data_IF_454009042748
#
_entry.id   IF_454009042748
#
_cell.length_a   1.000
_cell.length_b   1.000
_cell.length_c   1.000
_cell.angle_alpha   90.00
_cell.angle_beta   90.00
_cell.angle_gamma   90.00
#
_symmetry.space_group_name_H-M   'P 1'
#
loop_
_entity.id
_entity.type
_entity.pdbx_description
1 polymer ?
#
# COMPACT_ATOMS: atom_id res chain seq x y z
N UNK A 1 -34.12 -2.09 -15.57
CA UNK A 1 -34.27 -0.52 -16.06
C UNK A 1 -33.63 -0.50 -17.52
N UNK A 2 -32.40 -1.58 -17.47
CA UNK A 2 -32.08 -1.77 -19.20
C UNK A 2 -32.70 -2.95 -19.75
N UNK A 3 -33.58 -3.62 -19.13
CA UNK A 3 -34.51 -4.53 -19.63
C UNK A 3 -35.68 -3.95 -19.77
N UNK A 4 -36.03 -3.27 -19.12
CA UNK A 4 -37.15 -2.27 -19.46
C UNK A 4 -37.40 -1.49 -20.69
N UNK A 5 -36.06 -1.34 -21.20
CA UNK A 5 -35.63 -0.60 -22.67
C UNK A 5 -35.41 0.62 -22.61
N UNK A 6 -35.07 0.99 -21.03
CA UNK A 6 -34.72 2.47 -20.78
C UNK A 6 -33.52 2.87 -21.61
N UNK A 7 -33.27 4.11 -22.27
CA UNK A 7 -31.83 4.26 -22.86
C UNK A 7 -31.18 4.82 -21.23
N UNK A 8 -29.68 4.85 -21.62
CA UNK A 8 -28.87 5.77 -20.41
C UNK A 8 -29.72 7.28 -20.71
N UNK A 9 -29.68 8.03 -21.41
CA UNK A 9 -30.11 9.21 -21.30
C UNK A 9 -31.35 9.46 -20.63
N UNK A 10 -32.38 8.94 -20.88
CA UNK A 10 -33.75 8.71 -20.13
C UNK A 10 -33.55 8.31 -18.71
N UNK A 11 -32.57 7.28 -18.43
CA UNK A 11 -32.23 7.25 -16.90
C UNK A 11 -31.83 7.74 -16.58
N UNK A 12 -30.97 9.26 -16.87
CA UNK A 12 -30.31 10.28 -16.33
C UNK A 12 -31.94 11.60 -16.13
N UNK A 13 -32.30 11.54 -17.44
CA UNK A 13 -33.28 12.42 -17.39
C UNK A 13 -34.54 12.56 -16.67
N UNK A 14 -34.51 11.04 -16.03
CA UNK A 14 -35.19 10.57 -14.81
C UNK A 14 -34.69 10.49 -13.53
N UNK A 15 -33.64 11.20 -13.32
CA UNK A 15 -32.96 11.34 -11.87
C UNK A 15 -32.42 10.16 -11.50
N UNK A 16 -32.07 9.37 -11.90
CA UNK A 16 -30.95 8.21 -11.64
C UNK A 16 -29.69 8.01 -11.35
N UNK A 17 -29.29 8.02 -10.53
CA UNK A 17 -27.89 8.41 -10.14
C UNK A 17 -26.44 7.72 -10.81
N UNK A 18 -25.41 7.59 -10.78
CA UNK A 18 -24.48 7.35 -11.55
C UNK A 18 -24.22 5.53 -11.23
N UNK A 19 -24.55 5.13 -9.62
CA UNK A 19 -24.62 4.24 -9.17
C UNK A 19 -25.79 3.42 -9.57
N UNK A 20 -26.64 4.10 -9.57
CA UNK A 20 -28.27 2.97 -9.58
C UNK A 20 -28.07 2.32 -11.48
N UNK A 21 -27.59 3.52 -12.01
CA UNK A 21 -27.68 3.33 -13.38
C UNK A 21 -26.41 2.26 -13.60
N UNK A 22 -25.76 2.19 -12.86
CA UNK A 22 -24.71 0.75 -13.45
C UNK A 22 -25.35 -0.28 -12.58
N UNK A 23 -25.75 -0.32 -11.09
CA UNK A 23 -26.28 -1.35 -10.68
C UNK A 23 -27.59 -2.04 -11.93
N UNK A 24 -28.06 -0.83 -12.75
CA UNK A 24 -29.32 -1.08 -13.65
C UNK A 24 -28.94 -1.80 -14.68
N UNK A 25 -27.23 -2.10 -15.03
CA UNK A 25 -26.99 -2.58 -16.15
C UNK A 25 -26.35 -1.46 -17.49
N UNK A 26 -26.36 -0.16 -17.17
CA UNK A 26 -25.29 0.61 -17.81
C UNK A 26 -24.28 0.47 -17.08
N UNK A 27 -23.64 0.87 -18.99
CA UNK A 27 -21.99 0.81 -18.10
C UNK A 27 -21.23 2.45 -18.20
N UNK A 28 -20.18 2.45 -18.02
CA UNK A 28 -19.35 3.92 -17.14
C UNK A 28 -19.73 4.86 -18.82
N UNK A 29 -19.41 4.25 -19.29
CA UNK A 29 -19.64 4.97 -20.93
C UNK A 29 -20.87 5.65 -20.86
N UNK A 30 -22.29 5.14 -21.07
CA UNK A 30 -23.14 5.30 -21.27
C UNK A 30 -23.75 6.65 -19.67
N UNK A 31 -23.07 5.99 -19.26
CA UNK A 31 -23.40 6.96 -17.66
C UNK A 31 -23.27 8.09 -17.41
N UNK A 32 -22.18 8.01 -17.81
CA UNK A 32 -21.13 9.42 -17.85
C UNK A 32 -20.54 9.89 -16.81
N UNK A 33 -20.74 9.13 -15.63
CA UNK A 33 -20.19 9.06 -14.77
C UNK A 33 -18.59 8.57 -14.37
N UNK A 34 -17.91 9.21 -13.51
CA UNK A 34 -16.14 8.55 -12.94
C UNK A 34 -16.58 7.67 -11.35
N UNK A 35 -15.87 7.51 -11.23
CA UNK A 35 -16.14 6.61 -9.93
C UNK A 35 -15.90 7.72 -8.74
N UNK A 36 -15.95 8.66 -8.67
CA UNK A 36 -16.43 9.65 -7.67
C UNK A 36 -17.51 9.41 -7.69
N UNK A 37 -18.30 9.94 -8.87
CA UNK A 37 -19.98 9.89 -8.94
C UNK A 37 -20.07 8.34 -8.32
N UNK A 38 -19.63 7.10 -8.41
CA UNK A 38 -20.29 6.05 -8.42
C UNK A 38 -20.25 6.03 -6.56
N UNK A 39 -18.80 6.34 -6.05
CA UNK A 39 -18.86 6.39 -4.83
C UNK A 39 -19.79 7.59 -3.95
N UNK A 40 -20.02 8.86 -4.36
CA UNK A 40 -20.69 9.52 -3.93
C UNK A 40 -22.89 8.95 -3.98
N UNK A 41 -22.88 8.36 -5.10
CA UNK A 41 -24.15 7.26 -5.25
C UNK A 41 -23.92 5.93 -4.32
N UNK A 42 -23.40 5.69 -3.24
CA UNK A 42 -23.19 5.04 -2.25
C UNK A 42 -22.73 3.35 -2.55
N UNK A 43 -21.56 3.38 -3.70
CA UNK A 43 -21.23 1.85 -4.25
C UNK A 43 -19.83 1.64 -3.80
N UNK A 44 -19.76 0.71 -3.06
CA UNK A 44 -18.38 0.24 -2.23
C UNK A 44 -17.36 0.21 -3.13
N UNK A 45 -16.34 0.33 -2.48
CA UNK A 45 -14.71 -0.18 -2.94
C UNK A 45 -15.06 -1.87 -4.17
N UNK A 46 -15.60 -2.76 -3.05
CA UNK A 46 -15.51 -3.95 -3.75
C UNK A 46 -16.50 -4.09 -4.79
N UNK A 47 -17.93 -3.44 -4.81
CA UNK A 47 -18.86 -2.66 -5.67
C UNK A 47 -18.06 -2.23 -7.08
N UNK A 48 -17.40 -1.45 -7.13
CA UNK A 48 -16.31 -0.61 -8.24
C UNK A 48 -15.56 -1.66 -8.41
N UNK A 49 -14.75 -2.41 -7.50
CA UNK A 49 -13.63 -3.14 -8.38
C UNK A 49 -14.37 -4.78 -9.07
N UNK A 50 -15.70 -5.13 -8.96
CA UNK A 50 -16.46 -6.44 -8.86
C UNK A 50 -17.14 -6.08 -10.06
N UNK A 51 -18.08 -4.88 -10.15
CA UNK A 51 -19.04 -4.82 -11.13
C UNK A 51 -18.40 -4.32 -12.71
N UNK A 52 -17.53 -4.10 -12.45
CA UNK A 52 -16.76 -4.16 -14.03
C UNK A 52 -16.07 -4.71 -14.25
N UNK A 53 -16.03 -6.19 -13.32
CA UNK A 53 -15.27 -7.20 -14.32
C UNK A 53 -16.34 -7.93 -14.54
N UNK A 54 -17.88 -7.48 -15.11
CA UNK A 54 -18.95 -8.59 -16.47
C UNK A 54 -18.09 -7.60 -17.85
N UNK A 55 -17.57 -8.10 -18.41
CA UNK A 55 -17.64 -7.53 -19.97
C UNK A 55 -18.94 -8.15 -20.59
N UNK A 56 -20.33 -8.13 -20.36
CA UNK A 56 -21.11 -8.99 -21.15
C UNK A 56 -21.21 -8.07 -22.40
N UNK A 57 -20.32 -6.97 -22.60
CA UNK A 57 -20.66 -6.29 -23.94
C UNK A 57 -19.13 -5.92 -24.61
N UNK A 58 -18.41 -5.84 -24.01
CA UNK A 58 -16.86 -5.45 -24.80
C UNK A 58 -16.40 -6.42 -25.77
N UNK A 59 -16.71 -7.24 -26.01
CA UNK A 59 -16.41 -8.36 -26.70
C UNK A 59 -16.64 -8.11 -28.55
N UNK A 60 -17.16 -7.17 -28.68
CA UNK A 60 -17.14 -6.41 -30.39
C UNK A 60 -16.46 -5.83 -30.85
N UNK A 61 -15.03 -5.05 -30.01
CA UNK A 61 -14.29 -4.59 -30.66
C UNK A 61 -12.66 -4.83 -30.17
N UNK A 62 -12.26 -5.45 -30.82
CA UNK A 62 -10.76 -6.22 -31.25
C UNK A 62 -9.63 -5.82 -29.60
N UNK A 63 -10.68 -5.16 -28.60
CA UNK A 63 -9.45 -5.20 -27.13
C UNK A 63 -8.90 -6.68 -26.71
N UNK A 64 -8.01 -7.06 -26.32
CA UNK A 64 -7.75 -7.67 -25.85
C UNK A 64 -8.13 -8.12 -24.62
N UNK A 65 -8.50 -9.32 -24.02
CA UNK A 65 -9.30 -9.67 -23.39
C UNK A 65 -9.44 -9.76 -21.84
N UNK A 66 -8.34 -9.16 -21.14
CA UNK A 66 -7.74 -9.41 -19.98
C UNK A 66 -7.81 -8.57 -18.85
N UNK A 67 -7.88 -7.05 -19.71
CA UNK A 67 -7.71 -6.05 -19.00
C UNK A 67 -8.83 -4.88 -18.41
N UNK A 68 -9.86 -5.06 -19.59
CA UNK A 68 -11.39 -3.92 -19.44
C UNK A 68 -12.30 -4.05 -18.44
N UNK A 69 -12.02 -2.98 -17.60
CA UNK A 69 -12.76 -2.92 -16.37
C UNK A 69 -12.92 -2.94 -15.14
N UNK A 70 -11.82 -3.43 -14.32
CA UNK A 70 -11.49 -3.45 -13.37
C UNK A 70 -11.02 -2.00 -12.27
N UNK A 71 -11.50 -0.92 -11.98
CA UNK A 71 -11.12 0.15 -11.19
C UNK A 71 -9.96 -0.66 -10.63
N UNK A 72 -8.11 -0.02 -10.60
CA UNK A 72 -7.28 -0.80 -10.13
C UNK A 72 -7.16 0.37 -8.69
N UNK A 73 -6.40 -0.27 -7.81
CA UNK A 73 -6.25 0.19 -6.33
C UNK A 73 -5.61 1.65 -6.42
N UNK A 74 -4.86 2.24 -6.97
CA UNK A 74 -4.63 3.77 -7.54
C UNK A 74 -6.04 4.80 -7.87
N UNK A 75 -7.37 4.07 -8.50
CA UNK A 75 -8.22 4.54 -8.97
C UNK A 75 -9.02 4.93 -7.82
N UNK A 76 -9.33 3.84 -7.29
CA UNK A 76 -10.19 4.05 -5.69
C UNK A 76 -9.81 4.71 -5.13
N UNK A 77 -8.29 5.27 -4.71
CA UNK A 77 -7.35 6.21 -3.89
C UNK A 77 -7.73 7.61 -4.73
N UNK A 78 -7.71 7.66 -5.91
CA UNK A 78 -7.82 9.23 -6.80
C UNK A 78 -9.59 9.17 -6.51
N UNK A 79 -10.70 8.08 -6.55
CA UNK A 79 -12.02 8.38 -5.93
C UNK A 79 -12.34 8.40 -4.65
N UNK A 80 -11.42 8.55 -3.83
CA UNK A 80 -11.05 8.77 -2.09
C UNK A 80 -11.71 8.14 -1.38
N UNK A 81 -11.74 6.76 -1.93
CA UNK A 81 -11.91 5.14 -0.89
C UNK A 81 -10.87 5.51 0.10
N UNK A 82 -10.94 4.87 1.23
CA UNK A 82 -10.24 4.71 2.13
C UNK A 82 -9.27 3.53 2.18
N UNK A 83 -8.09 3.42 2.79
CA UNK A 83 -7.54 2.29 2.55
C UNK A 83 -8.12 0.93 3.30
N UNK A 84 -8.96 1.34 4.30
CA UNK A 84 -10.05 0.02 5.26
C UNK A 84 -11.08 -0.41 3.57
N UNK A 85 -11.83 0.33 2.97
CA UNK A 85 -12.72 -0.02 1.98
C UNK A 85 -11.91 -0.59 0.19
N UNK A 86 -10.75 -0.11 0.36
CA UNK A 86 -9.84 -0.83 -0.32
C UNK A 86 -9.74 -1.91 -0.14
N UNK A 87 -9.19 -2.01 1.25
CA UNK A 87 -8.59 -3.26 1.47
C UNK A 87 -9.69 -4.30 1.67
N UNK A 88 -11.40 -4.18 2.09
CA UNK A 88 -11.94 -5.13 1.99
C UNK A 88 -12.19 -5.71 0.64
N UNK A 89 -12.05 -4.61 -0.29
CA UNK A 89 -12.12 -4.93 -1.96
C UNK A 89 -10.72 -6.23 -2.22
N UNK A 90 -9.94 -5.50 -1.64
CA UNK A 90 -8.80 -6.49 -1.96
C UNK A 90 -8.55 -7.54 -1.66
N UNK A 91 -9.40 -7.86 0.09
CA UNK A 91 -9.64 -9.01 0.47
C UNK A 91 -10.12 -10.55 -0.42
N UNK A 92 -11.12 -9.90 -0.46
CA UNK A 92 -12.45 -10.42 -1.72
C UNK A 92 -11.34 -10.86 -2.97
N UNK A 93 -10.57 -10.48 -3.47
CA UNK A 93 -9.94 -10.42 -4.89
C UNK A 93 -9.19 -11.34 -3.94
N UNK A 94 -8.27 -11.44 -3.02
CA UNK A 94 -7.41 -12.08 -2.43
C UNK A 94 -7.97 -13.80 -1.96
N UNK A 95 -9.13 -14.08 -1.58
CA UNK A 95 -9.40 -15.08 -1.65
C UNK A 95 -9.70 -15.54 -2.99
N UNK A 96 -9.94 -14.67 -4.03
CA UNK A 96 -10.53 -15.36 -5.17
C UNK A 96 -9.33 -15.78 -5.61
N UNK A 97 -8.01 -15.84 -5.60
CA UNK A 97 -6.41 -16.04 -5.73
C UNK A 97 -6.18 -15.06 -6.16
N UNK A 98 -5.87 -13.54 -6.15
CA UNK A 98 -5.15 -12.38 -6.49
C UNK A 98 -3.47 -12.72 -5.52
N UNK A 99 -2.76 -12.72 -6.47
CA UNK A 99 -0.93 -12.70 -5.81
C UNK A 99 -0.80 -11.50 -5.33
N UNK A 100 -0.07 -11.03 -4.48
CA UNK A 100 0.50 -9.72 -3.88
C UNK A 100 1.04 -9.13 -4.88
N UNK A 101 1.98 -9.96 -5.78
CA UNK A 101 2.62 -8.68 -7.11
C UNK A 101 1.81 -8.52 -7.90
N UNK A 102 0.12 -9.33 -8.41
CA UNK A 102 -0.64 -8.43 -8.87
C UNK A 102 -1.59 -7.26 -8.21
N UNK A 103 -1.80 -7.19 -7.17
CA UNK A 103 -2.29 -6.32 -6.74
C UNK A 103 -1.68 -5.22 -6.34
N UNK A 104 0.03 -4.91 -6.12
CA UNK A 104 0.81 -4.32 -6.43
C UNK A 104 0.95 -3.54 -7.72
N UNK A 105 0.91 -4.52 -9.21
CA UNK A 105 0.74 -3.91 -10.41
C UNK A 105 -0.29 -3.36 -10.74
N UNK A 106 -1.50 -3.76 -9.96
CA UNK A 106 -2.73 -3.09 -9.51
C UNK A 106 -3.34 -1.65 -9.27
N UNK A 107 -2.52 -1.49 -8.28
CA UNK A 107 -1.90 -0.18 -7.60
C UNK A 107 -2.40 0.09 -6.37
N UNK A 108 -2.68 -1.46 -5.90
CA UNK A 108 -2.84 -1.13 -4.71
C UNK A 108 -1.98 -0.73 -3.39
N UNK A 109 -2.04 0.38 -2.54
CA UNK A 109 -1.16 0.69 -1.71
C UNK A 109 -0.79 -0.34 -0.53
N UNK A 110 0.19 -0.28 0.01
CA UNK A 110 0.67 -1.08 1.14
C UNK A 110 -0.61 -1.04 1.84
N UNK A 111 -0.86 -0.47 2.91
CA UNK A 111 -1.95 0.17 3.92
C UNK A 111 -3.17 -0.84 3.20
N UNK A 112 -3.55 -0.35 2.04
CA UNK A 112 -4.68 -1.55 1.61
C UNK A 112 -4.49 -3.09 1.71
N UNK A 113 -3.04 -3.01 1.16
CA UNK A 113 -2.72 -4.55 1.65
C UNK A 113 -2.67 -5.60 2.33
N UNK A 114 -2.42 -4.51 3.50
CA UNK A 114 -2.00 -4.91 5.26
C UNK A 114 -3.73 -4.97 5.23
N UNK A 115 -4.34 -3.98 5.05
CA UNK A 115 -5.87 -4.31 5.77
C UNK A 115 -6.58 -5.54 4.82
N UNK A 116 -6.18 -5.88 3.61
CA UNK A 116 -6.72 -6.81 3.24
C UNK A 116 -5.89 -8.44 3.76
N UNK A 117 -5.38 -7.94 4.67
CA UNK A 117 -4.62 -9.42 5.63
C UNK A 117 -3.27 -10.29 5.20
N UNK A 118 -2.18 -9.32 4.05
CA UNK A 118 -1.67 -9.69 3.99
C UNK A 118 -0.65 -9.25 4.64
N UNK A 119 0.27 -10.19 5.18
CA UNK A 119 1.68 -10.24 6.27
C UNK A 119 2.46 -9.09 6.09
N UNK A 120 2.98 -8.89 7.08
CA UNK A 120 4.48 -7.37 7.08
C UNK A 120 5.49 -8.17 5.99
N UNK A 121 5.67 -10.05 6.66
CA UNK A 121 6.63 -10.20 5.92
C UNK A 121 6.17 -10.43 4.02
N UNK A 122 5.30 -10.69 3.78
CA UNK A 122 4.40 -10.99 2.41
C UNK A 122 4.76 -9.69 1.55
N UNK A 123 4.89 -8.63 2.24
CA UNK A 123 4.85 -7.22 1.84
C UNK A 123 6.26 -6.95 1.66
N UNK A 124 7.13 -7.51 2.94
CA UNK A 124 8.75 -7.33 2.86
C UNK A 124 9.14 -7.66 1.55
N UNK A 125 8.74 -9.31 1.34
CA UNK A 125 9.44 -10.17 0.12
C UNK A 125 9.19 -9.38 -1.09
N UNK A 126 7.89 -8.60 -1.41
CA UNK A 126 7.83 -7.84 -2.28
C UNK A 126 8.65 -7.14 -3.24
N UNK A 127 8.87 -6.40 -1.66
CA UNK A 127 9.62 -5.00 -2.16
C UNK A 127 10.85 -5.61 -2.14
N UNK A 128 11.81 -6.34 -1.57
CA UNK A 128 12.70 -7.16 -2.04
C UNK A 128 12.37 -7.34 -3.32
N UNK A 129 11.84 -8.48 -3.69
CA UNK A 129 11.68 -9.03 -5.43
C UNK A 129 11.57 -7.17 -5.74
N UNK A 130 10.96 -6.58 -5.48
CA UNK A 130 10.73 -5.12 -6.24
C UNK A 130 12.45 -4.38 -6.82
N UNK A 131 12.84 -4.79 -5.59
CA UNK A 131 13.77 -3.93 -5.58
C UNK A 131 15.47 -4.66 -5.98
N UNK A 132 15.48 -5.88 -6.01
CA UNK A 132 16.09 -6.69 -6.82
C UNK A 132 16.11 -6.65 -8.13
N UNK A 133 14.88 -6.60 -8.80
CA UNK A 133 13.97 -5.93 -10.07
C UNK A 133 14.36 -4.46 -10.92
N UNK A 134 15.19 -3.58 -9.62
CA UNK A 134 15.45 -2.34 -10.05
C UNK A 134 14.70 -1.30 -9.85
N UNK A 135 13.72 -1.38 -9.12
CA UNK A 135 12.90 -0.33 -8.55
C UNK A 135 13.91 0.21 -7.55
N UNK A 136 13.67 1.64 -8.08
CA UNK A 136 14.14 2.23 -7.06
C UNK A 136 14.06 3.04 -5.73
N UNK A 137 14.58 3.23 -4.89
CA UNK A 137 14.09 4.25 -3.80
C UNK A 137 12.63 4.92 -4.08
N UNK A 138 12.75 5.95 -4.77
CA UNK A 138 12.06 6.85 -4.69
C UNK A 138 10.38 5.96 -5.35
N UNK A 139 10.61 5.33 -6.31
CA UNK A 139 9.42 4.26 -6.86
C UNK A 139 8.80 4.02 -5.36
N UNK A 140 9.65 2.84 -4.90
CA UNK A 140 9.12 2.34 -4.16
C UNK A 140 8.06 3.41 -3.15
N UNK A 141 8.86 4.35 -2.50
CA UNK A 141 8.70 5.44 -1.63
C UNK A 141 7.07 5.99 -2.03
N UNK A 142 7.16 6.29 -3.45
CA UNK A 142 5.55 6.88 -4.29
C UNK A 142 4.53 5.68 -4.10
N UNK A 143 4.65 4.76 -4.28
CA UNK A 143 3.80 3.28 -4.21
C UNK A 143 3.44 3.39 -2.94
N UNK A 144 4.14 3.81 -1.93
CA UNK A 144 3.46 3.91 -0.30
C UNK A 144 4.31 2.95 0.21
N UNK A 145 4.86 2.78 0.19
CA UNK A 145 5.99 1.69 1.08
C UNK A 145 6.59 2.19 2.28
N UNK A 146 6.51 1.90 3.66
CA UNK A 146 7.23 2.53 4.76
C UNK A 146 8.64 2.42 4.48
N UNK A 147 9.08 3.61 4.98
CA UNK A 147 10.70 3.37 4.79
C UNK A 147 11.10 2.15 6.40
N UNK A 148 10.46 1.69 6.87
CA UNK A 148 10.58 0.51 7.72
C UNK A 148 10.66 -0.75 6.46
N UNK A 149 9.71 -0.77 5.90
CA UNK A 149 9.40 -2.01 4.72
C UNK A 149 10.64 -1.51 3.63
N UNK A 150 10.88 -0.48 3.66
CA UNK A 150 11.99 -0.18 2.46
C UNK A 150 13.57 -0.84 3.05
N UNK A 151 13.77 -0.30 4.23
CA UNK A 151 14.75 -0.89 4.73
C UNK A 151 14.88 -2.71 5.15
N UNK A 152 13.94 -3.22 5.56
CA UNK A 152 14.08 -4.43 5.73
C UNK A 152 14.31 -4.97 4.38
N UNK A 153 13.62 -4.71 3.05
CA UNK A 153 14.14 -4.67 2.10
C UNK A 153 15.67 -4.83 1.52
N UNK A 154 16.36 -3.76 1.62
CA UNK A 154 17.74 -3.42 2.04
C UNK A 154 17.70 -2.74 0.71
N UNK A 155 17.07 -1.72 0.83
CA UNK A 155 17.21 -0.02 0.12
C UNK A 155 18.15 0.26 1.22
N UNK A 156 19.13 0.82 0.52
CA UNK A 156 20.35 1.98 1.45
C UNK A 156 19.24 3.27 2.15
N UNK A 157 19.42 3.67 3.50
CA UNK A 157 18.82 4.68 4.00
C UNK A 157 18.74 5.60 3.67
N UNK A 158 20.44 6.40 2.74
CA UNK A 158 21.05 7.03 2.20
C UNK A 158 19.68 7.56 0.97
N UNK A 159 18.84 6.43 0.47
CA UNK A 159 18.08 6.62 -0.77
C UNK A 159 16.54 6.59 -0.16
N UNK A 160 16.38 6.06 0.53
CA UNK A 160 14.73 6.35 1.62
C UNK A 160 14.69 7.37 1.56
N UNK A 161 15.75 8.17 2.30
CA UNK A 161 15.98 9.60 2.35
C UNK A 161 14.72 10.04 3.24
N UNK A 162 14.55 9.13 4.40
CA UNK A 162 13.50 9.27 5.41
C UNK A 162 14.25 9.87 6.57
N UNK A 163 13.32 10.50 7.47
CA UNK A 163 13.96 10.83 8.79
C UNK A 163 13.99 9.91 9.70
N UNK A 164 14.57 9.24 11.05
CA UNK A 164 14.64 8.58 11.92
C UNK A 164 13.22 8.70 12.58
N UNK A 165 12.31 9.76 12.55
CA UNK A 165 11.23 10.13 12.81
C UNK A 165 9.85 9.04 12.09
N UNK A 166 9.69 9.89 10.71
CA UNK A 166 9.13 8.43 9.54
C UNK A 166 9.42 7.04 9.60
N UNK A 167 10.41 6.70 10.08
CA UNK A 167 10.96 5.11 10.04
C UNK A 167 10.28 4.69 11.46
N UNK A 168 10.45 5.34 12.00
CA UNK A 168 9.78 5.47 14.07
C UNK A 168 8.41 4.75 13.89
N UNK A 169 7.58 5.73 13.12
CA UNK A 169 6.12 5.79 12.29
C UNK A 169 6.06 5.25 11.55
N UNK A 170 6.46 4.67 11.10
CA UNK A 170 6.69 3.05 10.14
C UNK A 170 6.38 1.76 10.44
N UNK A 171 7.05 2.22 11.54
CA UNK A 171 6.94 0.69 12.20
C UNK A 171 8.36 0.13 12.64
N UNK A 172 9.71 0.93 12.72
CA UNK A 172 11.02 0.62 12.46
C UNK A 172 10.88 -0.07 13.63
N UNK A 173 11.29 -1.01 14.61
CA UNK A 173 11.98 -1.06 15.73
C UNK A 173 13.05 -0.68 16.37
N UNK A 174 13.75 -0.40 17.76
CA UNK A 174 14.66 0.04 18.03
C UNK A 174 15.84 -0.82 17.96
N UNK A 175 15.88 -2.37 17.55
CA UNK A 175 16.80 -3.27 17.19
C UNK A 175 17.55 -2.56 16.13
N UNK A 176 16.49 -2.40 14.76
CA UNK A 176 16.79 -2.10 13.44
C UNK A 176 17.18 -0.60 13.05
N UNK A 177 17.29 0.14 13.92
CA UNK A 177 16.96 1.58 14.13
C UNK A 177 18.87 1.69 14.36
N UNK A 178 19.18 0.83 15.48
CA UNK A 178 20.40 0.81 15.97
C UNK A 178 21.52 -0.08 14.92
N UNK A 179 20.75 -0.60 14.31
CA UNK A 179 21.81 -1.97 13.21
C UNK A 179 21.25 -1.28 12.38
N UNK A 180 20.70 -0.10 11.53
CA UNK A 180 20.73 1.56 10.81
C UNK A 180 21.85 2.42 11.34
N UNK A 181 22.13 2.09 12.25
CA UNK A 181 23.56 3.19 12.23
C UNK A 181 22.76 4.76 13.81
N UNK A 182 21.61 4.75 13.91
CA UNK A 182 21.44 5.81 14.33
C UNK A 182 21.49 5.39 15.94
N UNK A 183 21.86 6.45 16.82
CA UNK A 183 22.50 6.52 18.07
C UNK A 183 21.38 6.93 19.02
N UNK A 184 21.15 6.38 20.38
CA UNK A 184 20.73 6.17 21.37
C UNK A 184 19.81 7.48 21.29
N UNK A 185 20.82 8.66 21.19
CA UNK A 185 20.18 10.14 21.95
C UNK A 185 19.47 10.15 20.38
N UNK A 186 19.56 10.28 19.39
CA UNK A 186 18.57 10.28 18.01
C UNK A 186 17.90 9.73 18.38
N UNK A 187 17.67 8.16 18.81
CA UNK A 187 16.54 7.60 18.86
C UNK A 187 15.36 7.72 19.77
N UNK A 188 16.16 8.46 20.81
CA UNK A 188 15.23 8.86 22.21
C UNK A 188 14.54 10.44 21.71
N UNK A 189 15.44 10.94 21.23
CA UNK A 189 14.92 12.39 20.28
C UNK A 189 13.30 12.08 19.82
N UNK A 190 13.55 11.37 18.99
CA UNK A 190 12.27 10.22 17.97
C UNK A 190 11.17 9.85 19.04
N UNK A 191 11.66 9.62 20.43
CA UNK A 191 10.82 9.01 20.89
C UNK A 191 10.75 7.32 21.12
N UNK A 192 11.67 6.46 20.89
CA UNK A 192 12.05 5.41 21.39
C UNK A 192 12.20 5.16 22.83
N UNK A 193 11.28 4.62 23.47
CA UNK A 193 11.72 4.29 25.09
C UNK A 193 12.82 4.48 25.85
N UNK A 194 13.63 4.73 26.49
CA UNK A 194 14.91 4.96 27.34
C UNK A 194 14.88 3.20 27.73
N UNK A 195 13.74 2.76 28.56
CA UNK A 195 13.40 1.51 28.87
C UNK A 195 11.79 1.16 28.99
N UNK A 196 11.91 -0.39 29.19
CA UNK A 196 10.71 -0.83 28.95
C UNK A 196 10.81 -2.08 28.05
N UNK A 197 11.95 -3.07 27.70
CA UNK A 197 11.23 -4.18 26.72
C UNK A 197 12.15 -4.33 25.57
N UNK A 198 11.82 -5.37 24.56
CA UNK A 198 12.77 -5.40 23.33
C UNK A 198 13.20 -4.61 22.54
N UNK A 199 11.80 -3.52 22.63
CA UNK A 199 11.87 -2.31 21.30
C UNK A 199 11.72 -1.18 22.01
N UNK A 200 13.03 -1.05 23.26
CA UNK A 200 13.62 -0.01 23.75
C UNK A 200 15.13 0.38 23.49
N UNK A 201 15.45 1.33 23.75
CA UNK A 201 16.65 1.31 23.68
C UNK A 201 17.67 0.66 24.93
N UNK A 202 17.23 1.09 26.20
CA UNK A 202 17.85 0.17 26.76
C UNK A 202 18.16 -1.92 26.55
N UNK A 203 16.32 -1.84 26.08
CA UNK A 203 16.57 -3.39 25.19
C UNK A 203 17.66 -3.64 24.35
N UNK A 204 17.71 -2.95 23.49
CA UNK A 204 18.51 -3.06 22.17
C UNK A 204 19.98 -3.06 22.50
N UNK A 205 20.37 -2.26 23.74
CA UNK A 205 21.60 -2.51 24.61
C UNK A 205 21.96 -3.89 25.14
N UNK A 206 21.24 -3.94 25.71
CA UNK A 206 20.95 -5.33 26.33
C UNK A 206 21.53 -6.11 25.68
N UNK A 207 20.48 -6.73 24.71
CA UNK A 207 21.30 -7.43 23.20
C UNK A 207 22.72 -7.52 22.73
N UNK A 208 23.08 -5.84 22.53
CA UNK A 208 24.11 -5.50 21.64
C UNK A 208 25.16 -6.05 22.65
N UNK A 209 24.66 -5.85 24.16
CA UNK A 209 25.87 -6.15 25.31
C UNK A 209 26.19 -7.77 25.37
N UNK A 210 25.27 -8.37 25.19
CA UNK A 210 25.07 -9.95 25.21
C UNK A 210 25.83 -10.53 23.72
N UNK A 211 25.99 -9.68 22.69
CA UNK A 211 26.86 -9.90 21.25
C UNK A 211 28.21 -9.48 21.45
N UNK A 212 28.67 -8.91 22.43
CA UNK A 212 29.79 -8.80 22.96
C UNK A 212 30.01 -7.03 22.59
N UNK A 213 29.12 -6.07 22.07
CA UNK A 213 29.30 -4.86 22.27
C UNK A 213 29.49 -3.94 23.57
N UNK A 214 30.76 -3.36 23.13
CA UNK A 214 31.71 -2.37 24.31
C UNK A 214 30.74 -1.42 24.39
N UNK A 215 30.75 -0.44 25.80
CA UNK A 215 29.98 0.83 26.19
C UNK A 215 30.68 1.76 25.14
N UNK A 216 32.39 2.01 24.82
CA UNK A 216 32.33 2.78 23.94
C UNK A 216 32.17 2.45 22.33
N UNK A 217 31.77 1.42 21.77
CA UNK A 217 31.08 0.52 20.47
C UNK A 217 29.78 1.46 20.82
N UNK A 218 28.94 1.08 21.69
CA UNK A 218 27.41 1.50 21.72
C UNK A 218 27.47 3.32 21.99
N UNK A 219 27.98 3.68 21.90
CA UNK A 219 28.12 5.08 21.76
C UNK A 219 28.94 5.81 20.87
N UNK A 220 29.60 5.29 19.46
CA UNK A 220 30.69 5.59 18.47
C UNK A 220 29.67 4.66 17.70
N UNK A 221 28.68 4.20 17.68
CA UNK A 221 28.08 3.22 16.56
C UNK A 221 27.79 3.87 15.18
N UNK A 222 27.78 5.28 14.90
CA UNK A 222 27.44 5.85 13.43
C UNK A 222 28.65 6.54 12.91
N UNK A 223 29.71 6.74 13.47
CA UNK A 223 30.80 6.78 13.30
C UNK A 223 31.60 5.75 12.33
N UNK A 224 31.81 4.49 12.74
CA UNK A 224 32.39 3.11 12.10
C UNK A 224 31.42 2.57 10.60
N UNK A 225 29.99 2.92 10.44
CA UNK A 225 29.16 2.71 9.12
C UNK A 225 30.09 3.68 8.15
N UNK A 226 30.37 4.71 8.49
CA UNK A 226 30.73 5.65 7.18
C UNK A 226 32.40 5.53 6.75
N UNK A 227 33.01 4.96 7.36
CA UNK A 227 34.47 4.34 7.16
C UNK A 227 35.01 3.36 6.00
N UNK A 228 33.84 2.59 6.17
CA UNK A 228 34.20 0.86 5.30
C UNK A 228 33.55 1.07 4.27
N UNK A 229 33.27 2.08 3.11
CA UNK A 229 33.17 1.86 2.09
C UNK A 229 33.98 2.65 1.37
#
# INVERSE_FOLDING_TARGET
MRDDGLTAQQAKDQGYTAAQMLLGGYDLSENGGGLNDLRAGGVTATQASDILGIPSHAKKQGAHSNEAGLFKGDQLVKAGYTASEIGEALAHKKEKGMLLKQAHEDGYSPAAMKAAGYSPDEITDLVTGLREGGMPASEARAAGYSAAQMLAAGYAQKDIGSSLADLKAGGMAAIDAFDAGFTPAQMAQVGYAADGGANSIGGVLAVKKGEGMTAGEAAITPYLAITTL
#
